data_IF_981900868771
#
_entry.id   IF_981900868771
#
_cell.length_a   1.000
_cell.length_b   1.000
_cell.length_c   1.000
_cell.angle_alpha   90.00
_cell.angle_beta   90.00
_cell.angle_gamma   90.00
#
_symmetry.space_group_name_H-M   'P 1'
#
loop_
_entity.id
_entity.type
_entity.pdbx_description
1 polymer ?
#
# COMPACT_ATOMS: atom_id res chain seq x y z
N UNK A 1 -11.97 11.52 3.56
CA UNK A 1 -13.22 10.42 4.07
C UNK A 1 -12.86 9.17 3.26
N UNK A 2 -12.65 8.37 4.40
CA UNK A 2 -12.33 6.91 4.23
C UNK A 2 -13.47 6.25 3.02
N UNK A 3 -12.57 5.05 2.52
CA UNK A 3 -13.28 4.40 1.58
C UNK A 3 -13.57 3.03 2.14
N UNK A 4 -14.99 2.49 1.98
CA UNK A 4 -15.43 0.72 2.62
C UNK A 4 -13.98 -0.01 2.33
N UNK A 5 -13.47 0.03 1.11
CA UNK A 5 -11.94 -0.73 1.10
C UNK A 5 -11.03 -0.30 2.22
N UNK A 6 -10.74 1.11 2.46
CA UNK A 6 -9.25 1.79 2.90
C UNK A 6 -9.94 1.30 4.88
N UNK A 7 -11.48 1.36 5.48
CA UNK A 7 -11.79 1.03 6.69
C UNK A 7 -11.89 -0.79 6.97
N UNK A 8 -11.76 -1.26 5.89
CA UNK A 8 -11.39 -2.93 6.19
C UNK A 8 -10.05 -3.00 6.02
N UNK A 9 -9.46 -2.65 5.31
CA UNK A 9 -7.70 -2.99 5.26
C UNK A 9 -7.12 -2.66 6.74
N UNK A 10 -7.66 -0.92 7.08
CA UNK A 10 -6.88 -0.52 8.49
C UNK A 10 -7.62 -1.39 9.66
N UNK A 11 -8.49 -2.05 9.50
CA UNK A 11 -9.26 -3.31 10.97
C UNK A 11 -8.47 -4.54 10.38
N UNK A 12 -7.67 -4.55 9.35
CA UNK A 12 -7.40 -6.46 8.80
C UNK A 12 -5.94 -6.73 9.60
N UNK A 13 -5.59 -7.70 10.32
CA UNK A 13 -4.48 -7.90 10.67
C UNK A 13 -3.07 -7.49 9.48
N UNK A 14 -2.40 -6.79 9.76
CA UNK A 14 -1.40 -6.69 8.61
C UNK A 14 -0.39 -7.62 8.21
N UNK A 15 -0.41 -9.41 8.15
CA UNK A 15 0.09 -10.27 7.70
C UNK A 15 -0.79 -10.78 6.62
N UNK A 16 -2.04 -10.64 6.92
CA UNK A 16 -3.43 -11.44 5.95
C UNK A 16 -3.38 -9.97 4.95
N UNK A 17 -3.69 -8.89 5.13
CA UNK A 17 -3.43 -8.03 4.15
C UNK A 17 -2.56 -7.90 3.23
N UNK A 18 -1.27 -7.77 3.56
CA UNK A 18 -0.02 -8.09 2.91
C UNK A 18 -0.01 -9.69 2.26
N UNK A 19 -0.45 -10.58 2.49
CA UNK A 19 -0.86 -11.78 1.73
C UNK A 19 -1.86 -11.60 0.24
N UNK A 20 -2.85 -10.50 0.66
CA UNK A 20 -3.78 -10.30 -0.09
C UNK A 20 -3.27 -9.27 -1.66
N UNK A 21 -2.43 -8.71 -0.65
CA UNK A 21 -1.46 -7.52 -1.66
C UNK A 21 -0.40 -7.88 -2.49
N UNK A 22 0.31 -9.05 -1.93
CA UNK A 22 1.05 -9.95 -2.77
C UNK A 22 0.20 -10.57 -4.08
N UNK A 23 -1.14 -10.79 -3.33
CA UNK A 23 -1.74 -12.03 -4.69
C UNK A 23 -2.09 -10.97 -5.62
N UNK A 24 -2.77 -9.93 -5.45
CA UNK A 24 -2.99 -8.56 -6.46
C UNK A 24 -1.77 -7.98 -7.25
N UNK A 25 -0.70 -8.26 -6.53
CA UNK A 25 0.55 -7.42 -7.45
C UNK A 25 0.70 -8.40 -8.66
N UNK A 26 0.75 -9.94 -7.69
CA UNK A 26 0.85 -10.93 -8.64
C UNK A 26 0.10 -11.29 -9.76
N UNK A 27 -1.21 -10.59 -9.76
CA UNK A 27 -2.52 -10.47 -10.79
C UNK A 27 -1.98 -9.21 -11.52
N UNK A 28 -1.30 -8.52 -11.78
CA UNK A 28 -0.91 -7.32 -12.20
C UNK A 28 -2.08 -6.17 -11.51
N UNK A 29 -2.07 -6.26 -10.57
CA UNK A 29 -3.21 -5.01 -10.05
C UNK A 29 -2.27 -3.97 -9.29
N UNK A 30 -1.20 -4.20 -9.35
CA UNK A 30 -0.17 -3.28 -8.16
C UNK A 30 -1.03 -1.57 -8.01
N UNK A 31 -1.56 -1.23 -9.74
CA UNK A 31 -2.06 0.06 -9.20
C UNK A 31 -3.08 0.30 -8.42
N UNK A 32 -4.23 -0.78 -8.18
CA UNK A 32 -5.33 -0.97 -6.71
C UNK A 32 -4.33 -1.16 -5.84
N UNK A 33 -3.80 -1.79 -5.35
CA UNK A 33 -2.55 -2.09 -3.97
C UNK A 33 -2.04 -0.64 -4.04
N UNK A 34 -1.20 0.68 -4.54
CA UNK A 34 -1.06 1.79 -4.63
C UNK A 34 -1.87 2.66 -3.76
N UNK A 35 -3.58 2.51 -4.72
CA UNK A 35 -4.69 3.69 -4.28
C UNK A 35 -4.80 3.16 -2.68
N UNK A 36 -4.99 2.03 -2.09
CA UNK A 36 -5.48 1.20 -1.19
C UNK A 36 -4.32 1.93 -0.15
N UNK A 37 -3.53 1.66 -0.69
CA UNK A 37 -2.43 2.15 1.18
C UNK A 37 -2.56 3.48 0.77
N UNK A 38 -2.42 4.25 0.01
CA UNK A 38 -2.44 6.03 0.20
C UNK A 38 -3.38 6.53 1.02
N UNK A 39 -4.68 5.21 1.43
CA UNK A 39 -5.97 5.59 1.62
C UNK A 39 -5.76 4.87 3.03
N UNK A 40 -5.00 4.16 3.20
CA UNK A 40 -4.81 3.34 5.02
C UNK A 40 -3.85 4.51 5.71
N UNK A 41 -3.97 4.29 7.48
CA UNK A 41 -3.25 4.93 8.00
C UNK A 41 -1.40 4.32 8.12
N UNK A 42 -0.36 5.46 8.16
CA UNK A 42 0.86 4.80 7.96
C UNK A 42 1.16 3.97 9.45
N UNK A 43 0.67 4.00 10.39
CA UNK A 43 0.64 2.55 11.25
C UNK A 43 0.62 1.11 10.46
N UNK A 44 -0.24 1.87 9.76
CA UNK A 44 -0.66 0.02 9.27
C UNK A 44 -0.07 -0.11 8.12
N UNK A 45 0.03 0.66 6.79
CA UNK A 45 0.78 0.17 5.86
C UNK A 45 2.14 -0.22 6.21
N UNK A 46 3.27 0.62 7.39
CA UNK A 46 3.93 0.30 8.16
C UNK A 46 4.52 -1.38 8.20
N UNK A 47 3.34 -1.57 9.20
CA UNK A 47 3.40 -2.94 9.40
C UNK A 47 2.99 -3.91 8.36
N UNK A 48 1.86 -3.37 7.25
CA UNK A 48 1.59 -4.34 6.15
C UNK A 48 3.17 -4.65 5.08
N UNK A 49 3.73 -3.68 4.95
CA UNK A 49 4.86 -3.64 4.46
C UNK A 49 6.17 -4.60 4.70
N UNK A 50 5.99 -4.55 5.94
CA UNK A 50 6.91 -5.63 6.67
C UNK A 50 6.97 -7.25 6.15
N UNK A 51 5.39 -7.54 6.07
CA UNK A 51 4.77 -8.72 5.82
C UNK A 51 5.20 -8.82 4.03
N UNK A 52 5.36 -8.02 2.86
CA UNK A 52 5.31 -8.24 1.96
C UNK A 52 6.78 -8.47 1.10
N UNK A 53 6.43 -9.31 0.22
CA UNK A 53 7.80 -9.84 -0.42
C UNK A 53 8.68 -8.31 -0.63
N UNK A 54 9.48 -8.53 -0.71
CA UNK A 54 10.91 -8.20 -0.66
C UNK A 54 10.63 -6.86 -2.41
N UNK A 55 10.54 -7.80 -3.44
CA UNK A 55 10.53 -7.03 -4.67
C UNK A 55 9.21 -6.47 -4.45
N UNK A 56 8.20 -7.09 -4.08
CA UNK A 56 6.46 -6.01 -4.32
C UNK A 56 6.77 -4.55 -2.90
N UNK A 57 7.40 -4.91 -1.91
CA UNK A 57 7.65 -3.69 -1.12
C UNK A 57 8.28 -2.96 -2.07
N UNK A 58 9.68 -3.13 -2.30
CA UNK A 58 10.54 -2.22 -2.96
C UNK A 58 9.53 -1.65 -4.29
N UNK A 59 8.78 -2.22 -4.89
CA UNK A 59 8.52 -1.05 -5.99
C UNK A 59 7.23 -0.26 -5.54
N UNK A 60 6.57 -0.82 -4.05
CA UNK A 60 5.49 -0.10 -3.74
C UNK A 60 6.54 1.35 -3.20
N UNK A 61 7.21 0.84 -2.78
CA UNK A 61 8.26 1.87 -1.85
C UNK A 61 8.83 3.25 -2.98
N UNK A 62 9.24 2.72 -3.96
CA UNK A 62 9.42 3.38 -5.10
C UNK A 62 7.95 4.55 -5.71
N UNK A 63 7.23 3.60 -5.63
CA UNK A 63 5.92 4.18 -6.38
C UNK A 63 5.61 5.76 -5.15
N UNK A 64 5.39 4.99 -4.05
CA UNK A 64 5.42 6.26 -2.64
C UNK A 64 6.30 7.26 -3.15
N UNK A 65 7.76 7.15 -3.37
CA UNK A 65 9.23 8.18 -3.42
C UNK A 65 8.61 9.23 -4.76
N UNK A 66 7.96 8.65 -5.54
CA UNK A 66 7.67 9.22 -7.25
C UNK A 66 6.92 10.07 -6.33
N UNK A 67 5.51 9.60 -5.77
CA UNK A 67 4.15 10.32 -5.09
C UNK A 67 4.44 11.30 -4.22
N UNK A 68 5.78 11.40 -3.14
CA UNK A 68 5.93 12.33 -2.78
C UNK A 68 6.82 13.14 -3.43
N UNK A 69 7.49 13.29 -3.83
CA UNK A 69 8.18 14.19 -4.82
C UNK A 69 7.37 14.78 -5.25
N UNK A 70 6.63 14.54 -6.37
CA UNK A 70 5.42 15.05 -7.59
C UNK A 70 4.79 16.04 -5.80
N UNK A 71 4.43 15.90 -5.11
CA UNK A 71 3.82 16.14 -4.15
C UNK A 71 4.35 17.35 -3.50
N UNK A 72 5.92 17.24 -3.43
CA UNK A 72 6.77 18.66 -2.54
C UNK A 72 6.66 19.62 -4.35
N UNK A 73 7.27 18.98 -5.43
CA UNK A 73 7.21 20.14 -6.49
C UNK A 73 6.11 21.01 -6.34
N UNK A 74 4.90 20.55 -5.80
CA UNK A 74 4.02 21.78 -6.15
C UNK A 74 3.58 22.75 -5.12
N UNK A 75 4.53 22.55 -3.78
CA UNK A 75 5.11 23.82 -3.26
C UNK A 75 5.85 24.68 -3.47
#
# INVERSE_FOLDING_TARGET
VESKTSKIYNQMKPKIAADIFNQMIGEGKIDDVFDIILKLKESNVTQIMKFLSVPNASILTQMLENFNINKEKKD
#
